data_IF_775517797823
#
_entry.id   IF_775517797823
#
_cell.length_a   1.000
_cell.length_b   1.000
_cell.length_c   1.000
_cell.angle_alpha   90.00
_cell.angle_beta   90.00
_cell.angle_gamma   90.00
#
_symmetry.space_group_name_H-M   'P 1'
#
loop_
_entity.id
_entity.type
_entity.pdbx_description
1 polymer ?
#
# COMPACT_ATOMS: atom_id res chain seq x y z
N UNK A 1 25.11 4.60 5.30
CA UNK A 1 24.91 4.42 4.09
C UNK A 1 24.02 5.01 3.48
N UNK A 2 23.83 6.21 3.07
CA UNK A 2 22.88 7.01 2.51
C UNK A 2 22.25 6.57 1.38
N UNK A 3 21.33 5.69 1.41
CA UNK A 3 20.34 4.95 0.24
C UNK A 3 20.01 5.65 -0.45
N UNK A 4 21.30 6.06 -1.32
CA UNK A 4 20.38 7.31 -2.91
C UNK A 4 18.69 7.25 -3.37
N UNK A 5 18.02 7.66 -3.17
CA UNK A 5 16.70 7.25 -3.68
C UNK A 5 16.82 7.20 -5.09
N UNK A 6 16.36 5.81 -5.56
CA UNK A 6 16.50 5.90 -7.11
C UNK A 6 15.34 6.96 -7.38
N UNK A 7 15.40 7.68 -8.37
CA UNK A 7 14.40 8.36 -9.19
C UNK A 7 13.56 7.35 -9.91
N UNK A 8 11.83 7.72 -10.33
CA UNK A 8 11.00 6.77 -10.80
C UNK A 8 11.10 7.14 -12.11
N UNK A 9 12.10 6.54 -12.73
CA UNK A 9 11.64 6.90 -14.27
C UNK A 9 10.73 5.69 -14.91
N UNK A 10 10.72 6.13 -16.30
CA UNK A 10 9.71 5.44 -17.07
C UNK A 10 10.32 3.69 -17.10
N UNK A 11 11.64 3.82 -17.37
CA UNK A 11 12.11 2.15 -17.45
C UNK A 11 12.27 1.56 -15.86
N UNK A 12 12.29 2.24 -14.72
CA UNK A 12 11.89 1.26 -13.91
C UNK A 12 10.56 1.40 -13.22
N UNK A 13 9.67 2.07 -13.97
CA UNK A 13 8.35 1.66 -13.73
C UNK A 13 7.86 0.43 -14.44
N UNK A 14 8.66 0.38 -15.71
CA UNK A 14 8.28 -0.43 -16.93
C UNK A 14 8.95 -2.03 -15.86
N UNK A 15 10.26 -2.06 -15.64
CA UNK A 15 10.78 -2.73 -14.46
C UNK A 15 9.70 -3.25 -12.91
N UNK A 16 9.23 -2.37 -12.44
CA UNK A 16 8.22 -2.93 -11.26
C UNK A 16 6.52 -3.32 -11.72
N UNK A 17 6.05 -3.09 -12.88
CA UNK A 17 5.06 -3.50 -14.00
C UNK A 17 5.24 -4.97 -14.35
N UNK A 18 6.47 -5.49 -14.61
CA UNK A 18 6.49 -6.91 -15.41
C UNK A 18 7.27 -7.61 -13.88
N UNK A 19 7.50 -7.12 -12.80
CA UNK A 19 8.15 -8.03 -12.13
C UNK A 19 7.40 -8.58 -10.78
N UNK A 20 7.00 -10.11 -10.43
CA UNK A 20 6.42 -10.77 -10.15
C UNK A 20 5.58 -9.93 -8.94
N UNK A 21 4.19 -9.67 -8.41
CA UNK A 21 3.61 -8.94 -7.50
C UNK A 21 4.27 -9.54 -6.02
N UNK A 22 4.58 -10.53 -5.57
CA UNK A 22 5.41 -10.71 -4.36
C UNK A 22 6.86 -10.26 -4.73
N UNK A 23 7.22 -10.10 -5.40
CA UNK A 23 8.59 -9.29 -5.43
C UNK A 23 8.85 -7.98 -5.86
N UNK A 24 7.42 -7.83 -6.32
CA UNK A 24 7.35 -5.49 -5.86
C UNK A 24 6.66 -5.20 -4.57
N UNK A 25 6.15 -6.46 -3.93
CA UNK A 25 5.92 -6.24 -2.46
C UNK A 25 7.48 -5.89 -1.27
N UNK A 26 8.39 -6.60 -1.72
CA UNK A 26 9.77 -5.99 -1.46
C UNK A 26 10.52 -5.19 -1.86
N UNK A 27 10.12 -4.40 -2.45
CA UNK A 27 10.72 -3.06 -3.41
C UNK A 27 10.91 -1.60 -2.39
N UNK A 28 11.52 -1.07 -2.47
CA UNK A 28 11.74 0.19 -1.47
C UNK A 28 10.86 0.91 -1.98
N UNK A 29 10.19 1.00 -3.45
CA UNK A 29 9.23 1.74 -4.11
C UNK A 29 7.74 1.58 -3.15
N UNK A 30 7.44 0.03 -2.86
CA UNK A 30 6.59 -0.46 -2.33
C UNK A 30 6.18 0.13 -0.46
N UNK A 31 7.46 -0.06 0.06
CA UNK A 31 7.60 0.72 1.47
C UNK A 31 7.63 1.71 1.85
N UNK A 32 7.77 2.88 0.61
CA UNK A 32 7.57 3.79 0.60
C UNK A 32 6.03 4.81 0.58
N UNK A 33 5.23 3.53 -0.58
CA UNK A 33 4.60 3.95 -0.57
C UNK A 33 3.42 3.50 0.21
N UNK A 34 3.68 2.70 1.15
CA UNK A 34 2.72 1.77 2.20
C UNK A 34 3.11 3.34 3.24
N UNK A 35 4.09 3.35 3.33
CA UNK A 35 4.38 4.75 4.85
C UNK A 35 3.36 6.02 4.50
N UNK A 36 3.20 6.15 3.30
CA UNK A 36 2.86 7.74 2.93
C UNK A 36 1.13 7.48 3.32
N UNK A 37 0.89 6.22 3.14
CA UNK A 37 -0.78 5.55 3.19
C UNK A 37 -0.99 6.08 4.69
N UNK A 38 0.12 5.08 5.51
CA UNK A 38 -0.19 5.07 7.17
C UNK A 38 -0.29 6.36 7.40
N UNK A 39 0.64 6.98 6.99
CA UNK A 39 1.06 8.57 7.21
C UNK A 39 -0.05 9.57 7.43
N UNK A 40 -0.76 9.47 5.80
CA UNK A 40 -2.12 10.06 5.45
C UNK A 40 -3.50 9.37 6.16
N UNK A 41 -3.44 8.80 6.41
CA UNK A 41 -4.65 7.84 7.39
C UNK A 41 -4.36 8.07 8.59
N UNK A 42 -3.09 8.92 9.25
CA UNK A 42 -2.62 8.91 10.60
C UNK A 42 -2.97 7.83 11.46
N UNK A 43 -2.29 6.45 11.19
CA UNK A 43 -2.78 5.60 11.25
C UNK A 43 -3.71 4.52 11.48
N UNK A 44 -4.91 5.31 11.10
CA UNK A 44 -6.44 4.70 11.56
C UNK A 44 -7.04 3.68 10.09
N UNK A 45 -7.97 3.41 10.39
CA UNK A 45 -8.85 2.75 9.29
C UNK A 45 -9.31 3.65 8.70
N UNK A 46 -9.66 4.00 7.26
CA UNK A 46 -10.23 5.07 6.16
C UNK A 46 -11.51 4.52 6.30
N UNK A 47 -12.31 3.27 7.09
CA UNK A 47 -13.86 3.17 6.95
C UNK A 47 -14.28 3.47 8.23
N UNK A 48 -13.68 3.31 9.24
CA UNK A 48 -13.96 3.35 10.37
C UNK A 48 -13.51 4.33 11.64
N UNK A 49 -12.87 4.44 10.92
CA UNK A 49 -11.68 6.08 11.47
C UNK A 49 -11.10 5.25 13.13
N UNK A 50 -10.74 3.79 13.42
CA UNK A 50 -10.92 3.31 14.48
C UNK A 50 -9.15 2.90 14.48
N UNK A 51 -8.17 3.19 15.16
CA UNK A 51 -6.71 2.15 15.10
C UNK A 51 -7.31 0.90 15.71
N UNK A 52 -8.05 0.66 16.27
CA UNK A 52 -8.16 -0.99 17.23
C UNK A 52 -8.25 -2.04 16.46
N UNK A 53 -7.03 -2.55 15.62
CA UNK A 53 -6.72 -3.89 15.36
C UNK A 53 -5.30 -3.44 14.03
N UNK A 54 -5.12 -4.84 13.46
CA UNK A 54 -4.28 -4.94 12.37
C UNK A 54 -4.80 -4.00 11.37
N UNK A 55 -4.10 -3.03 10.69
CA UNK A 55 -3.94 -2.30 9.97
C UNK A 55 -3.10 -2.51 8.30
N UNK A 56 -4.05 -3.34 7.10
CA UNK A 56 -3.19 -3.54 6.47
C UNK A 56 -3.37 -2.15 4.99
N UNK A 57 -2.79 -2.26 4.04
CA UNK A 57 -3.03 -1.68 2.99
C UNK A 57 -3.41 -2.45 1.76
N UNK A 58 -4.54 -1.80 1.37
CA UNK A 58 -5.34 -2.99 0.24
C UNK A 58 -5.18 -2.06 -1.12
N UNK A 59 -4.88 -2.34 -2.12
CA UNK A 59 -5.25 -1.85 -3.44
C UNK A 59 -6.97 -2.08 -3.94
N UNK A 60 -6.82 -1.02 -3.81
CA UNK A 60 -8.38 -0.90 -4.94
C UNK A 60 -8.02 -1.19 -6.83
N UNK A 61 -7.30 -1.41 -7.12
CA UNK A 61 -6.59 -1.65 -8.48
C UNK A 61 -5.35 -1.56 -8.69
N UNK A 62 -5.10 -2.70 -9.64
CA UNK A 62 -3.66 -2.85 -9.76
C UNK A 62 -3.37 -2.24 -11.36
N UNK A 63 -3.88 -1.80 -12.18
CA UNK A 63 -3.87 -0.63 -13.54
C UNK A 63 -2.44 -0.35 -13.60
N UNK A 64 -2.28 0.48 -12.26
CA UNK A 64 -1.06 1.68 -12.03
C UNK A 64 0.19 1.33 -10.97
N UNK A 65 -0.08 -0.40 -11.17
CA UNK A 65 1.07 -0.66 -10.21
C UNK A 65 2.10 -0.26 -10.17
N UNK A 66 3.56 0.20 -9.80
CA UNK A 66 4.72 1.04 -9.83
C UNK A 66 4.77 2.71 -9.66
N UNK A 67 2.99 3.06 -10.53
CA UNK A 67 3.00 4.82 -10.38
C UNK A 67 1.75 5.01 -9.81
N UNK A 68 1.27 4.12 -8.68
CA UNK A 68 0.21 4.46 -8.08
C UNK A 68 -0.29 5.39 -7.30
N UNK A 69 -1.03 6.40 -7.52
CA UNK A 69 -2.05 7.27 -6.66
C UNK A 69 -2.16 6.55 -5.72
N UNK A 70 -2.16 7.92 -3.95
CA UNK A 70 -2.72 7.64 -2.94
C UNK A 70 -4.14 6.80 -2.95
N UNK A 71 -5.35 7.80 -3.62
CA UNK A 71 -6.52 6.97 -3.76
C UNK A 71 -6.25 5.47 -4.18
N UNK A 72 -5.51 5.28 -5.11
CA UNK A 72 -5.82 3.38 -5.51
C UNK A 72 -5.32 2.76 -4.52
N UNK A 73 -5.32 3.04 -3.32
CA UNK A 73 -4.82 2.21 -2.01
C UNK A 73 -5.43 2.81 -0.63
N UNK A 74 -6.11 1.92 -0.27
CA UNK A 74 -6.72 1.77 1.16
C UNK A 74 -6.13 1.33 2.43
N UNK A 75 -6.35 1.76 3.41
CA UNK A 75 -5.50 1.78 4.82
C UNK A 75 -6.74 1.12 5.41
N UNK A 76 -7.19 -0.39 5.86
CA UNK A 76 -8.54 -0.59 6.78
C UNK A 76 -7.87 -1.90 7.86
N UNK A 77 -8.74 -2.20 8.24
CA UNK A 77 -8.25 -3.69 8.99
C UNK A 77 -8.33 -4.62 8.14
N UNK A 78 -7.06 -5.73 8.99
CA UNK A 78 -7.01 -6.99 8.00
C UNK A 78 -8.26 -7.61 8.30
N UNK A 79 -8.81 -7.88 7.26
CA UNK A 79 -9.92 -9.20 7.32
C UNK A 79 -9.50 -10.45 8.27
N UNK A 80 -10.22 -10.57 9.46
CA UNK A 80 -9.60 -11.66 10.20
C UNK A 80 -11.47 -12.55 10.32
N UNK A 81 -11.46 -13.63 9.48
CA UNK A 81 -12.60 -14.46 9.59
C UNK A 81 -14.09 -13.64 10.23
N UNK A 82 -15.06 -14.64 9.30
CA UNK A 82 -16.34 -15.01 8.96
C UNK A 82 -17.11 -14.52 9.67
N UNK A 83 -16.99 -13.81 10.87
CA UNK A 83 -18.52 -13.39 12.07
C UNK A 83 -18.38 -12.40 12.54
N UNK A 84 -16.90 -11.12 12.19
CA UNK A 84 -16.94 -10.09 12.46
C UNK A 84 -17.17 -9.15 11.26
N UNK A 85 -18.12 -9.11 9.87
CA UNK A 85 -18.40 -8.08 8.97
C UNK A 85 -18.80 -7.10 9.52
N UNK A 86 -19.09 -6.98 10.85
CA UNK A 86 -20.20 -5.72 11.64
C UNK A 86 -19.58 -4.58 12.28
N UNK A 87 -18.05 -4.37 12.46
CA UNK A 87 -17.50 -3.33 12.94
C UNK A 87 -16.46 -2.54 12.26
N UNK A 88 -16.34 -2.44 10.80
CA UNK A 88 -15.72 -1.46 9.95
C UNK A 88 -16.83 -1.41 8.75
#
# INVERSE_FOLDING_TARGET
MSRKRPPITPERLAELKAMPYKDYLRTPEWYRRRAVVLKFAAGRCQMCYSDKGPLNVHHRTYERRGAELLSDRTLHHAQTDDTKAATC
#
